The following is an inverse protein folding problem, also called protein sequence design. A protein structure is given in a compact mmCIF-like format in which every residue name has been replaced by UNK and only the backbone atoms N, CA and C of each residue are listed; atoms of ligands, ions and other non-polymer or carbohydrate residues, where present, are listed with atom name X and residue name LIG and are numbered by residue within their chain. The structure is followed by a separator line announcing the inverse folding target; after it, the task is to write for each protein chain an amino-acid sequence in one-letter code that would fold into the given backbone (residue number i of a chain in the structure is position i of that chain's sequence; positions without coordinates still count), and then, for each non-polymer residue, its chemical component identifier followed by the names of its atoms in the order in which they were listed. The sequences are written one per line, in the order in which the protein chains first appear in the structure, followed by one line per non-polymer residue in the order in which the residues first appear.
data_IF_372614476722
#
_entry.id   IF_372614476722
#
_cell.length_a   1.000
_cell.length_b   1.000
_cell.length_c   1.000
_cell.angle_alpha   90.00
_cell.angle_beta   90.00
_cell.angle_gamma   90.00
#
_symmetry.space_group_name_H-M   'P 1'
#
loop_
_entity.id
_entity.type
_entity.pdbx_description
1 polymer ?
#
# COMPACT_ATOMS: atom_id res chain seq x y z
N UNK A 1 -10.81 -14.10 -1.81
CA UNK A 1 -12.45 -13.27 -1.57
C UNK A 1 -11.53 -11.98 -0.35
N UNK A 2 -11.27 -10.65 -1.48
CA UNK A 2 -11.62 -9.51 -1.32
C UNK A 2 -12.67 -8.58 -1.57
N UNK A 3 -13.24 -7.68 -0.67
CA UNK A 3 -13.66 -7.21 -1.18
C UNK A 3 -13.00 -5.72 -1.76
N UNK A 4 -13.57 -5.14 -2.91
CA UNK A 4 -12.42 -3.38 -3.24
C UNK A 4 -13.32 -2.58 -2.27
N UNK A 5 -13.43 -1.44 -2.28
CA UNK A 5 -13.75 0.05 -2.07
C UNK A 5 -13.25 1.38 -3.14
N UNK A 6 -13.85 2.16 -3.74
CA UNK A 6 -12.99 2.77 -4.17
C UNK A 6 -13.84 4.12 -3.90
N UNK A 7 -12.71 4.73 -3.21
CA UNK A 7 -12.64 6.17 -3.27
C UNK A 7 -11.34 7.00 -3.94
N UNK A 8 -10.87 7.74 -5.00
CA UNK A 8 -9.64 8.66 -5.04
C UNK A 8 -10.22 9.87 -4.22
N UNK A 9 -9.65 10.26 -3.90
CA UNK A 9 -8.93 11.77 -3.45
C UNK A 9 -8.17 12.48 -2.51
N UNK A 10 -6.52 12.04 -2.73
CA UNK A 10 -5.57 12.18 -2.03
C UNK A 10 -5.25 13.90 -1.80
N UNK A 11 -5.74 14.52 -0.65
CA UNK A 11 -6.37 15.58 -0.09
C UNK A 11 -7.49 15.20 1.06
N UNK A 12 -6.67 14.53 2.10
CA UNK A 12 -7.77 14.90 3.52
C UNK A 12 -9.05 14.71 3.12
N UNK A 13 -9.70 13.88 2.87
CA UNK A 13 -11.47 13.67 2.83
C UNK A 13 -11.80 12.58 3.77
N UNK A 14 -11.25 11.64 4.89
CA UNK A 14 -11.66 11.12 5.54
C UNK A 14 -11.62 13.03 6.48
N UNK A 15 -12.87 13.01 7.07
CA UNK A 15 -13.30 13.68 8.10
C UNK A 15 -12.45 13.24 9.28
N UNK A 16 -11.70 13.79 10.32
CA UNK A 16 -11.25 13.04 11.37
C UNK A 16 -11.49 12.14 12.01
N UNK A 17 -10.73 10.71 12.20
CA UNK A 17 -11.31 9.59 12.68
C UNK A 17 -12.47 9.64 13.58
N UNK A 18 -13.52 9.12 13.34
CA UNK A 18 -14.76 9.69 14.12
C UNK A 18 -14.95 8.57 14.84
N UNK A 19 -14.38 7.05 14.96
CA UNK A 19 -14.43 6.01 15.80
C UNK A 19 -13.21 5.41 16.18
N UNK A 20 -12.99 6.23 17.56
CA UNK A 20 -11.52 5.59 18.20
C UNK A 20 -11.74 3.92 17.97
N UNK A 21 -12.46 3.21 17.90
CA UNK A 21 -12.44 1.87 17.81
C UNK A 21 -11.47 1.13 16.82
N UNK A 22 -11.49 2.27 15.51
CA UNK A 22 -10.55 2.03 14.28
C UNK A 22 -9.36 2.86 14.42
N UNK A 23 -9.12 3.18 15.59
CA UNK A 23 -7.38 3.26 15.52
C UNK A 23 -6.83 2.12 15.18
N UNK A 24 -5.58 2.25 14.59
CA UNK A 24 -4.82 1.34 14.06
C UNK A 24 -3.68 1.12 15.45
N UNK A 25 -3.41 -0.44 15.39
CA UNK A 25 -2.21 -0.45 16.54
C UNK A 25 -0.93 -0.08 15.67
N UNK A 26 -0.05 0.51 16.97
CA UNK A 26 1.08 0.89 16.55
C UNK A 26 1.54 -0.46 15.98
N UNK A 27 2.58 -0.06 14.78
CA UNK A 27 3.28 -1.13 13.82
C UNK A 27 2.27 -2.31 13.14
N UNK A 28 1.04 -2.10 13.08
CA UNK A 28 0.52 -2.73 11.94
C UNK A 28 0.87 -2.71 10.89
N UNK A 29 1.28 -1.59 10.62
CA UNK A 29 1.34 -1.34 9.00
C UNK A 29 2.86 -1.68 8.75
N UNK A 30 3.95 -1.87 9.54
CA UNK A 30 5.08 -2.07 9.65
C UNK A 30 4.72 -3.79 9.23
N UNK A 31 4.54 -4.42 9.97
CA UNK A 31 3.89 -5.80 9.88
C UNK A 31 3.39 -6.38 8.50
N UNK A 32 2.40 -5.58 8.35
CA UNK A 32 1.38 -5.51 7.38
C UNK A 32 2.77 -5.48 6.08
N UNK A 33 3.45 -4.52 5.44
CA UNK A 33 4.65 -4.58 4.66
C UNK A 33 5.48 -5.53 4.82
N UNK A 34 6.07 -6.09 5.81
CA UNK A 34 6.78 -7.17 6.31
C UNK A 34 5.90 -8.66 5.42
N UNK A 35 4.61 -8.54 5.92
CA UNK A 35 4.00 -9.78 5.35
C UNK A 35 3.71 -9.37 3.70
N UNK A 36 2.98 -8.52 3.17
CA UNK A 36 3.35 -8.76 1.76
C UNK A 36 4.75 -8.51 0.91
N UNK A 37 5.57 -8.23 1.56
CA UNK A 37 6.92 -8.08 0.91
C UNK A 37 8.06 -9.61 1.64
N UNK A 38 7.07 -10.58 1.59
CA UNK A 38 7.96 -11.89 2.18
C UNK A 38 8.42 -12.06 0.98
N UNK A 39 9.49 -12.90 0.93
CA UNK A 39 10.55 -13.22 0.06
C UNK A 39 9.75 -14.50 -0.55
N UNK A 40 9.33 -15.85 0.32
CA UNK A 40 8.64 -16.76 0.20
C UNK A 40 7.39 -16.45 -1.00
N UNK A 41 6.70 -16.26 -0.61
CA UNK A 41 5.62 -15.32 -1.96
C UNK A 41 5.75 -14.28 -2.80
N UNK A 42 6.88 -13.55 -2.57
CA UNK A 42 7.04 -12.37 -3.53
C UNK A 42 8.11 -12.28 -4.26
N UNK A 43 7.44 -12.43 -5.63
CA UNK A 43 9.09 -11.91 -6.67
C UNK A 43 9.72 -10.77 -6.97
N UNK A 44 8.43 -9.70 -6.61
CA UNK A 44 9.17 -8.14 -7.30
C UNK A 44 8.17 -7.42 -6.09
N UNK A 45 8.71 -6.46 -5.75
CA UNK A 45 8.71 -5.14 -4.66
C UNK A 45 8.49 -3.82 -5.29
N UNK A 46 7.83 -3.57 -5.85
CA UNK A 46 7.75 -1.79 -5.91
C UNK A 46 7.68 -0.99 -4.92
N UNK A 47 8.17 -0.08 -4.96
CA UNK A 47 8.13 1.29 -4.26
C UNK A 47 8.14 2.29 -4.65
N UNK A 48 7.52 3.64 -4.30
CA UNK A 48 7.28 4.73 -5.17
C UNK A 48 6.80 5.52 -3.91
N UNK A 49 7.86 6.85 -4.27
CA UNK A 49 7.72 8.28 -3.38
C UNK A 49 7.61 7.58 -1.61
N UNK A 50 8.26 6.81 -1.17
CA UNK A 50 8.65 6.13 0.39
C UNK A 50 9.64 6.80 0.57
N UNK A 51 9.73 6.80 2.09
CA UNK A 51 10.78 7.67 3.12
C UNK A 51 12.07 6.51 2.98
N UNK A 52 11.95 5.57 3.11
CA UNK A 52 12.97 4.46 3.11
C UNK A 52 12.41 2.71 1.90
N UNK A 53 13.26 2.09 1.80
CA UNK A 53 13.24 1.12 1.64
C UNK A 53 12.91 -0.18 2.66
N UNK A 54 13.28 0.14 4.18
CA UNK A 54 12.84 -1.02 5.26
C UNK A 54 11.77 -0.06 6.06
N UNK A 55 10.56 -1.65 5.81
CA UNK A 55 9.60 -1.75 5.81
C UNK A 55 9.24 -0.93 7.57
N UNK A 56 9.96 -0.97 8.44
CA UNK A 56 9.35 -0.21 10.03
C UNK A 56 9.39 0.90 9.65
N UNK A 57 10.69 1.77 9.01
CA UNK A 57 10.92 3.15 9.08
C UNK A 57 9.53 3.63 8.27
N UNK A 58 9.42 3.03 6.56
CA UNK A 58 8.04 3.47 5.95
C UNK A 58 6.98 3.05 7.14
N UNK A 59 6.32 2.24 7.36
CA UNK A 59 5.33 1.77 8.46
C UNK A 59 5.05 3.09 9.38
N UNK A 60 6.00 3.59 10.41
CA UNK A 60 6.25 4.33 11.37
C UNK A 60 6.17 5.55 10.57
N UNK A 61 6.58 5.84 9.39
CA UNK A 61 6.48 7.27 9.25
C UNK A 61 4.50 7.36 8.52
N UNK A 62 4.03 6.49 7.94
CA UNK A 62 2.94 6.73 7.78
C UNK A 62 1.76 6.23 8.54
N UNK A 63 2.11 5.73 10.02
CA UNK A 63 1.12 5.91 10.85
C UNK A 63 1.13 7.10 11.59
N UNK A 64 2.39 7.74 11.96
CA UNK A 64 2.97 9.26 12.48
C UNK A 64 2.00 10.28 11.77
N UNK A 65 1.96 10.01 10.34
CA UNK A 65 1.41 10.80 9.76
C UNK A 65 -0.20 10.62 9.79
N UNK A 66 -0.13 9.64 9.43
CA UNK A 66 -2.03 9.62 9.62
C UNK A 66 -2.37 9.91 11.44
N UNK A 67 -1.89 9.70 12.47
CA UNK A 67 -1.96 10.16 13.72
C UNK A 67 -1.69 11.71 13.70
N UNK A 68 -1.02 12.61 13.03
CA UNK A 68 -1.01 14.02 13.44
C UNK A 68 -2.50 14.45 12.86
N UNK A 69 -2.76 14.03 11.33
CA UNK A 69 -3.86 14.36 10.73
C UNK A 69 -5.59 13.46 11.08
N UNK A 70 -5.21 12.79 12.52
CA UNK A 70 -6.27 11.71 12.70
C UNK A 70 -7.21 11.23 11.50
N UNK A 71 -6.37 10.97 10.73
CA UNK A 71 -6.32 10.38 9.10
C UNK A 71 -6.34 9.30 9.33
N UNK A 72 -6.66 8.29 7.89
CA UNK A 72 -6.18 6.63 7.61
C UNK A 72 -4.56 6.48 7.36
N UNK A 73 -4.11 5.89 7.56
CA UNK A 73 -2.65 5.01 7.39
C UNK A 73 -2.16 5.17 6.25
N UNK A 74 -3.16 3.68 5.57
CA UNK A 74 -2.97 3.64 4.34
C UNK A 74 -4.56 3.47 3.19
N UNK A 75 -4.91 2.99 2.11
CA UNK A 75 -5.53 1.96 1.47
C UNK A 75 -4.95 1.00 1.11
N UNK A 76 -5.65 0.03 0.89
CA UNK A 76 -4.90 -1.37 0.81
C UNK A 76 -5.46 -2.19 -0.08
N UNK A 77 -4.84 -2.44 -1.77
CA UNK A 77 -5.67 -2.93 -2.73
C UNK A 77 -4.82 -4.98 -3.18
N UNK A 78 -6.09 -5.48 -3.61
CA UNK A 78 -5.57 -6.68 -3.95
C UNK A 78 -6.10 -6.98 -5.70
N UNK A 79 -5.00 -7.01 -6.55
CA UNK A 79 -5.94 -7.02 -8.16
C UNK A 79 -4.77 -8.03 -8.52
N UNK A 80 -6.10 -8.78 -8.99
CA UNK A 80 -5.12 -10.35 -9.86
C UNK A 80 -4.21 -9.35 -11.21
N UNK A 81 -3.55 -10.42 -11.32
CA UNK A 81 -2.28 -9.97 -12.71
C UNK A 81 -2.79 -10.75 -13.79
N UNK A 82 -3.23 -10.58 -15.03
CA UNK A 82 -3.37 -11.52 -16.17
C UNK A 82 -2.15 -12.90 -16.13
N UNK A 83 -2.69 -13.97 -16.30
CA UNK A 83 -1.70 -14.81 -16.40
C UNK A 83 -1.27 -15.25 -17.55
N UNK A 84 -1.72 -14.86 -18.73
CA UNK A 84 -0.85 -14.34 -20.15
C UNK A 84 0.08 -13.40 -20.04
N UNK A 85 0.79 -12.42 -19.27
CA UNK A 85 1.59 -11.66 -18.93
C UNK A 85 3.02 -11.94 -18.63
N UNK A 86 4.32 -11.83 -19.47
CA UNK A 86 5.32 -11.79 -18.28
C UNK A 86 5.39 -11.04 -17.34
N UNK A 87 6.55 -11.73 -16.76
CA UNK A 87 6.85 -10.99 -15.01
C UNK A 87 7.32 -9.48 -15.27
N UNK A 88 8.00 -8.90 -16.43
CA UNK A 88 7.91 -7.73 -16.80
C UNK A 88 6.99 -7.07 -17.37
N UNK A 89 5.93 -7.39 -17.91
CA UNK A 89 4.58 -7.20 -17.97
C UNK A 89 4.00 -6.34 -16.91
N UNK A 90 3.80 -7.71 -15.74
CA UNK A 90 3.39 -7.74 -14.63
C UNK A 90 3.53 -6.13 -13.80
N UNK A 91 4.96 -6.47 -13.81
CA UNK A 91 5.37 -5.03 -12.93
C UNK A 91 5.13 -4.20 -13.71
N UNK A 92 5.30 -3.83 -15.43
CA UNK A 92 4.92 -2.43 -15.34
C UNK A 92 3.23 -2.39 -15.49
N UNK A 93 2.65 -3.01 -15.31
CA UNK A 93 1.15 -2.97 -15.17
C UNK A 93 0.86 -2.41 -14.05
N UNK A 94 1.73 -2.99 -12.72
CA UNK A 94 1.75 -2.69 -11.41
C UNK A 94 2.14 -1.23 -11.30
N UNK A 95 2.97 -0.83 -11.84
CA UNK A 95 3.62 0.29 -11.86
C UNK A 95 3.01 1.79 -12.40
N UNK A 96 2.15 1.02 -13.55
CA UNK A 96 1.14 2.49 -14.63
C UNK A 96 0.08 1.98 -13.36
N UNK A 97 -0.70 1.05 -12.89
CA UNK A 97 -1.41 0.86 -12.27
C UNK A 97 -1.65 2.19 -10.49
N UNK A 98 -0.41 2.08 -10.24
CA UNK A 98 0.27 2.68 -9.06
C UNK A 98 0.20 4.29 -9.49
N UNK A 99 0.59 4.73 -10.54
CA UNK A 99 0.62 5.99 -10.86
C UNK A 99 -0.68 6.20 -11.18
N UNK A 100 -0.92 5.98 -12.03
CA UNK A 100 -2.80 5.95 -11.70
C UNK A 100 -3.43 6.54 -10.88
N UNK A 101 -3.45 5.97 -9.75
CA UNK A 101 -4.63 5.82 -8.42
C UNK A 101 -3.38 7.09 -7.91
N UNK A 102 -2.31 7.02 -7.51
CA UNK A 102 -1.48 8.14 -6.66
C UNK A 102 -1.44 9.16 -7.28
N UNK A 103 -1.99 9.56 -8.75
CA UNK A 103 -1.55 10.63 -9.78
C UNK A 103 -0.03 11.25 -9.78
N UNK A 104 0.55 10.15 -9.38
CA UNK A 104 2.18 10.82 -9.17
C UNK A 104 2.76 11.29 -7.59
N UNK A 105 1.84 11.55 -6.71
CA UNK A 105 1.76 12.17 -5.43
C UNK A 105 1.36 11.18 -4.53
N UNK A 106 1.13 10.61 -4.43
CA UNK A 106 1.05 9.33 -2.88
C UNK A 106 2.03 8.83 -2.96
N UNK A 107 2.65 8.24 -1.94
CA UNK A 107 3.46 7.56 -1.65
C UNK A 107 2.79 5.94 -2.01
N UNK A 108 3.58 4.74 -2.46
CA UNK A 108 2.96 3.23 -2.13
C UNK A 108 3.96 2.35 -2.45
N UNK A 109 3.35 1.11 -1.71
CA UNK A 109 4.21 0.13 -1.82
C UNK A 109 3.65 -1.23 -2.67
N UNK A 110 3.60 -1.67 -3.43
CA UNK A 110 3.24 -2.76 -4.47
C UNK A 110 3.54 -4.07 -4.02
N UNK A 111 3.64 -5.42 -4.04
CA UNK A 111 4.04 -6.24 -3.59
C UNK A 111 3.22 -7.58 -4.88
N UNK A 112 4.22 -8.05 -5.84
CA UNK A 112 3.81 -9.22 -7.11
C UNK A 112 3.84 -10.61 -6.06
N UNK A 113 3.01 -11.12 -5.82
CA UNK A 113 2.58 -12.37 -5.43
C UNK A 113 2.63 -13.60 -6.18
N UNK A 114 3.58 -13.92 -7.28
CA UNK A 114 3.57 -15.50 -8.28
C UNK A 114 4.69 -16.32 -7.77
N UNK A 115 5.00 -16.67 -6.78
CA UNK A 115 5.72 -17.57 -5.89
C UNK A 115 4.91 -18.45 -5.12
N UNK A 116 4.42 -19.91 -5.32
CA UNK A 116 3.87 -20.46 -4.97
C UNK A 116 4.67 -21.74 -3.79
#
# INVERSE_FOLDING_TARGET
MALFSFRHTVKTFSLKREKNAREAFVGQTAGHLRYITRPRATSVVIRQRVCSNVNVVVGKAAEDAAQRKKGRVCERFRVALPVETSAEQREALVRAFGEALTEGLAGYVAAIHDQY
#
